data_IF_187926003757
#
_entry.id   IF_187926003757
#
_cell.length_a   1.000
_cell.length_b   1.000
_cell.length_c   1.000
_cell.angle_alpha   90.00
_cell.angle_beta   90.00
_cell.angle_gamma   90.00
#
_symmetry.space_group_name_H-M   'P 1'
#
loop_
_entity.id
_entity.type
_entity.pdbx_description
1 polymer ?
#
# COMPACT_ATOMS: atom_id res chain seq x y z
N UNK A 1 -18.17 -19.97 11.01
CA UNK A 1 -17.74 -20.23 9.95
C UNK A 1 -15.92 -20.13 9.81
N UNK A 2 -15.26 -21.25 9.07
CA UNK A 2 -13.85 -21.62 9.50
C UNK A 2 -13.24 -20.57 8.31
N UNK A 3 -12.20 -19.27 8.13
CA UNK A 3 -11.83 -18.79 7.05
C UNK A 3 -10.84 -19.52 6.71
N UNK A 4 -10.10 -20.62 7.01
CA UNK A 4 -9.12 -21.43 6.80
C UNK A 4 -9.72 -22.94 6.36
N UNK A 5 -9.10 -23.42 5.36
CA UNK A 5 -9.60 -24.60 4.84
C UNK A 5 -8.91 -25.38 4.75
N UNK A 6 -8.85 -26.91 4.68
CA UNK A 6 -8.11 -28.44 4.92
C UNK A 6 -7.07 -28.04 5.66
N UNK A 7 -5.64 -28.47 5.84
CA UNK A 7 -4.87 -28.59 7.00
C UNK A 7 -4.64 -27.63 7.85
N UNK A 8 -5.21 -25.98 7.48
CA UNK A 8 -5.26 -25.06 7.51
C UNK A 8 -6.68 -24.73 9.09
N UNK A 9 -7.20 -25.48 8.87
CA UNK A 9 -8.33 -25.59 9.95
C UNK A 9 -7.65 -25.63 11.38
N UNK A 10 -6.66 -26.75 11.48
CA UNK A 10 -6.41 -27.09 12.80
C UNK A 10 -5.02 -26.50 12.79
N UNK A 11 -5.26 -25.13 13.83
CA UNK A 11 -4.44 -24.13 14.11
C UNK A 11 -3.29 -24.15 14.98
N UNK A 12 -3.21 -25.64 15.63
CA UNK A 12 -2.62 -26.14 16.59
C UNK A 12 -1.19 -26.60 15.92
N UNK A 13 -1.33 -26.80 14.50
CA UNK A 13 -0.58 -28.03 13.44
C UNK A 13 0.51 -27.40 12.54
N UNK A 14 -0.05 -25.43 12.87
CA UNK A 14 0.63 -24.60 11.99
C UNK A 14 1.22 -23.25 12.90
N UNK A 15 2.48 -22.66 12.12
CA UNK A 15 2.16 -20.98 12.43
C UNK A 15 2.39 -20.59 11.27
N UNK A 16 1.93 -19.14 11.68
CA UNK A 16 2.14 -17.88 10.42
C UNK A 16 3.57 -17.23 10.79
N UNK A 17 3.84 -17.56 11.53
CA UNK A 17 4.74 -16.37 12.14
C UNK A 17 6.45 -16.16 11.37
N UNK A 18 7.03 -15.22 10.76
CA UNK A 18 8.36 -15.61 9.78
C UNK A 18 7.56 -15.88 8.27
N UNK A 19 6.63 -16.71 8.46
CA UNK A 19 6.05 -17.05 7.25
C UNK A 19 4.91 -16.26 6.35
N UNK A 20 4.03 -15.26 7.27
CA UNK A 20 3.17 -14.42 7.22
C UNK A 20 3.78 -13.00 6.25
N UNK A 21 3.12 -12.75 5.28
CA UNK A 21 3.23 -11.81 3.94
C UNK A 21 2.81 -10.78 4.43
N UNK A 22 1.84 -10.63 5.22
CA UNK A 22 1.52 -9.56 6.57
C UNK A 22 2.67 -8.94 7.06
N UNK A 23 2.78 -10.03 8.04
CA UNK A 23 4.27 -9.55 8.81
C UNK A 23 5.82 -9.09 7.76
N UNK A 24 5.84 -9.91 7.02
CA UNK A 24 7.09 -9.36 5.80
C UNK A 24 6.78 -7.83 5.27
N UNK A 25 5.69 -7.36 4.87
CA UNK A 25 5.36 -6.41 4.61
C UNK A 25 5.08 -4.92 5.47
N UNK A 26 4.76 -5.39 6.67
CA UNK A 26 4.77 -4.53 7.74
C UNK A 26 5.68 -4.27 8.78
N UNK A 27 7.18 -4.54 8.36
CA UNK A 27 8.08 -4.51 8.91
C UNK A 27 8.63 -2.85 8.20
N UNK A 28 8.01 -2.74 7.15
CA UNK A 28 8.62 -1.70 6.22
C UNK A 28 7.57 -0.44 5.93
N UNK A 29 6.07 -0.61 5.29
CA UNK A 29 4.89 -0.12 5.43
C UNK A 29 4.41 0.11 6.57
N UNK A 30 4.60 -0.38 7.82
CA UNK A 30 3.67 -0.67 9.28
C UNK A 30 3.70 1.02 9.79
N UNK A 31 4.74 1.53 9.10
CA UNK A 31 4.41 2.96 10.13
C UNK A 31 3.69 4.21 9.26
N UNK A 32 2.96 4.86 10.22
CA UNK A 32 1.65 6.10 9.71
C UNK A 32 2.98 6.81 8.99
N UNK A 33 4.21 7.31 8.96
CA UNK A 33 4.75 8.09 7.80
C UNK A 33 5.06 7.53 6.61
N UNK A 34 5.31 6.01 6.58
CA UNK A 34 5.31 5.22 4.91
C UNK A 34 4.41 5.20 4.32
N UNK A 35 2.80 5.29 4.96
CA UNK A 35 2.07 5.09 4.09
C UNK A 35 1.56 6.26 4.04
N UNK A 36 1.88 7.19 4.53
CA UNK A 36 1.73 9.23 4.26
C UNK A 36 2.39 9.23 3.00
N UNK A 37 3.83 8.80 3.13
CA UNK A 37 4.47 8.89 1.87
C UNK A 37 4.10 8.44 0.63
N UNK A 38 3.73 7.43 0.61
CA UNK A 38 2.91 6.46 -0.36
C UNK A 38 1.77 7.54 -1.15
N UNK A 39 1.14 7.41 -0.07
CA UNK A 39 -0.02 8.90 -0.40
C UNK A 39 0.85 10.16 -1.16
N UNK A 40 1.22 10.87 -0.72
CA UNK A 40 1.87 11.89 -1.27
C UNK A 40 2.48 11.32 -2.84
N UNK A 41 3.02 10.34 -2.55
CA UNK A 41 3.86 10.13 -4.28
C UNK A 41 2.74 10.08 -5.09
N UNK A 42 1.69 8.84 -5.00
CA UNK A 42 0.33 9.14 -5.62
C UNK A 42 -0.08 10.37 -6.16
N UNK A 43 -0.49 11.53 -5.05
CA UNK A 43 -0.56 12.80 -5.28
C UNK A 43 0.18 13.26 -6.38
N UNK A 44 1.31 12.78 -6.65
CA UNK A 44 2.46 13.58 -7.72
C UNK A 44 3.25 14.03 -6.86
N UNK A 45 3.43 14.09 -5.60
CA UNK A 45 5.19 14.27 -5.02
C UNK A 45 6.11 13.56 -5.38
N UNK A 46 7.27 14.48 -5.88
CA UNK A 46 8.48 13.75 -6.43
C UNK A 46 9.47 13.82 -5.56
N UNK A 47 9.43 15.35 -5.11
CA UNK A 47 10.83 16.17 -4.37
C UNK A 47 10.77 15.55 -2.86
N UNK A 48 12.10 15.36 -2.32
CA UNK A 48 12.48 14.79 -1.03
C UNK A 48 11.94 16.29 0.19
N UNK A 49 11.78 17.62 -0.22
CA UNK A 49 11.70 18.74 0.63
C UNK A 49 10.22 18.56 0.98
N UNK A 50 9.73 18.43 -0.43
CA UNK A 50 8.02 18.51 -0.73
C UNK A 50 7.29 17.37 0.28
N UNK A 51 7.54 15.96 -0.14
CA UNK A 51 7.76 15.06 0.80
C UNK A 51 7.79 15.49 2.89
N UNK A 52 9.02 15.74 3.20
CA UNK A 52 9.11 16.26 4.22
C UNK A 52 8.02 17.19 4.45
N UNK A 53 7.80 18.57 4.34
CA UNK A 53 6.64 19.41 4.28
C UNK A 53 5.09 18.56 4.60
N UNK A 54 4.94 18.18 3.33
CA UNK A 54 3.35 17.38 3.19
C UNK A 54 3.04 16.31 3.92
N UNK A 55 4.31 15.58 4.24
CA UNK A 55 3.91 14.57 5.08
C UNK A 55 3.92 15.12 7.37
N UNK A 56 4.95 16.36 6.84
CA UNK A 56 4.90 16.74 8.56
C UNK A 56 6.00 16.19 9.12
N UNK A 57 6.52 15.61 8.46
CA UNK A 57 8.27 15.04 9.43
C UNK A 57 9.85 15.59 9.05
N UNK A 58 10.18 14.81 10.04
CA UNK A 58 11.98 15.34 9.80
C UNK A 58 12.47 14.93 8.54
N UNK A 59 13.54 16.17 8.50
CA UNK A 59 14.02 15.62 6.67
C UNK A 59 14.67 14.13 7.32
N UNK A 60 15.54 13.96 8.14
CA UNK A 60 16.02 12.55 9.00
C UNK A 60 15.29 11.37 8.42
N UNK A 61 14.05 11.32 9.23
CA UNK A 61 12.71 10.31 8.40
C UNK A 61 11.98 10.36 7.35
N UNK A 62 12.03 11.88 6.77
CA UNK A 62 11.76 11.55 5.14
C UNK A 62 12.85 10.55 4.44
N UNK A 63 14.27 10.81 4.53
CA UNK A 63 15.39 10.05 4.15
C UNK A 63 15.42 8.63 4.53
N UNK A 64 14.88 8.27 5.74
CA UNK A 64 14.88 7.12 5.95
C UNK A 64 13.58 5.98 5.76
N UNK A 65 12.56 7.11 5.41
CA UNK A 65 11.31 6.28 4.85
C UNK A 65 11.27 5.98 3.24
N UNK A 66 11.70 7.17 2.58
CA UNK A 66 12.08 7.45 1.18
C UNK A 66 13.09 6.20 0.79
N UNK A 67 14.49 5.59 1.83
CA UNK A 67 15.32 5.06 1.47
C UNK A 67 14.79 3.48 1.48
N UNK A 68 13.76 3.11 2.82
CA UNK A 68 12.96 1.87 2.72
C UNK A 68 12.17 1.52 1.77
N UNK A 69 11.33 2.40 1.41
CA UNK A 69 10.63 2.22 0.45
C UNK A 69 11.10 2.24 -1.05
N UNK A 70 12.40 2.27 -1.46
CA UNK A 70 13.24 2.51 -2.37
C UNK A 70 14.08 0.88 -2.58
N UNK A 71 13.94 0.64 -1.43
CA UNK A 71 14.88 -1.01 -1.49
C UNK A 71 13.92 -1.55 -1.45
N UNK A 72 12.57 -1.81 -0.88
CA UNK A 72 11.73 -2.88 -1.22
C UNK A 72 11.17 -2.54 -2.43
N UNK A 73 11.62 -1.63 -3.53
CA UNK A 73 11.28 -1.49 -4.84
C UNK A 73 9.49 -0.58 -5.10
N UNK A 74 9.16 -0.19 -4.32
CA UNK A 74 7.66 0.58 -4.12
C UNK A 74 7.73 2.14 -4.81
N UNK A 75 9.35 2.99 -4.44
CA UNK A 75 9.39 3.83 -5.13
C UNK A 75 10.67 3.95 -5.94
N UNK A 76 11.05 4.28 -7.09
CA UNK A 76 12.21 4.53 -7.45
C UNK A 76 13.27 5.94 -7.47
N UNK A 77 14.23 6.13 -7.53
CA UNK A 77 14.91 7.37 -7.80
C UNK A 77 15.49 7.62 -8.85
N UNK A 78 15.28 8.51 -9.47
CA UNK A 78 15.69 9.14 -10.98
C UNK A 78 16.31 10.26 -10.67
N UNK A 79 17.20 10.40 -11.80
CA UNK A 79 17.71 11.75 -12.06
C UNK A 79 16.96 12.77 -12.81
N UNK A 80 16.57 14.19 -11.97
CA UNK A 80 15.52 14.67 -13.11
C UNK A 80 16.29 15.59 -13.25
N UNK A 81 16.33 16.61 -13.79
CA UNK A 81 16.84 17.73 -14.35
C UNK A 81 15.89 19.23 -15.09
N UNK A 82 15.65 19.73 -14.46
CA UNK A 82 14.89 21.26 -14.84
C UNK A 82 16.09 21.72 -16.03
N UNK A 83 15.57 22.46 -16.95
CA UNK A 83 16.50 23.28 -18.28
C UNK A 83 17.45 24.20 -17.26
N UNK A 84 18.50 24.39 -17.62
CA UNK A 84 19.17 25.53 -16.62
C UNK A 84 19.63 25.17 -15.39
N UNK A 85 19.76 23.93 -14.34
CA UNK A 85 19.66 23.40 -12.96
C UNK A 85 20.44 22.32 -13.58
N UNK A 86 21.12 21.92 -11.85
CA UNK A 86 22.04 21.27 -11.01
C UNK A 86 20.55 19.96 -11.16
N UNK A 87 21.62 18.82 -11.74
CA UNK A 87 20.50 17.44 -11.67
C UNK A 87 20.17 17.08 -9.65
N UNK A 88 19.07 17.27 -10.02
CA UNK A 88 18.16 16.29 -8.48
C UNK A 88 17.88 15.13 -8.74
N UNK A 89 17.40 14.60 -7.33
CA UNK A 89 16.87 13.49 -7.50
C UNK A 89 15.59 13.69 -7.08
N UNK A 90 15.14 12.68 -8.36
CA UNK A 90 12.69 12.63 -7.75
C UNK A 90 13.01 10.81 -7.16
N UNK A 91 11.77 11.07 -6.37
CA UNK A 91 11.38 9.53 -6.01
C UNK A 91 9.85 9.54 -6.82
N UNK A 92 9.62 8.30 -7.62
CA UNK A 92 8.46 8.16 -8.35
C UNK A 92 8.46 6.71 -7.97
N UNK A 93 6.59 6.32 -8.32
CA UNK A 93 6.07 5.24 -7.91
C UNK A 93 6.52 4.10 -9.54
N UNK A 94 7.09 3.09 -8.97
CA UNK A 94 7.27 2.02 -9.40
C UNK A 94 6.00 1.38 -9.64
N UNK A 95 5.88 0.36 -10.71
CA UNK A 95 4.99 -0.57 -10.86
C UNK A 95 4.31 -1.24 -9.26
N UNK A 96 5.09 -2.09 -8.79
CA UNK A 96 4.76 -2.66 -7.25
C UNK A 96 4.67 -1.32 -6.47
N UNK A 97 4.93 -0.54 -6.17
CA UNK A 97 4.57 0.95 -5.50
C UNK A 97 2.48 1.08 -5.65
N UNK A 98 2.55 0.80 -6.99
CA UNK A 98 1.39 1.59 -8.00
C UNK A 98 0.27 -0.18 -7.34
N UNK A 99 0.86 -1.15 -7.42
CA UNK A 99 -0.19 -2.30 -7.19
C UNK A 99 -0.16 -2.40 -5.65
N UNK A 100 0.50 -1.43 -5.09
CA UNK A 100 0.13 -1.44 -3.41
C UNK A 100 -0.85 -0.55 -3.04
N UNK A 101 -1.09 0.09 -3.86
CA UNK A 101 -2.08 1.68 -3.72
C UNK A 101 -3.38 1.04 -3.08
N UNK A 102 -3.88 0.15 -3.51
CA UNK A 102 -5.33 -0.57 -2.54
C UNK A 102 -4.75 -0.51 -1.52
N UNK A 103 -3.84 -0.93 -0.67
CA UNK A 103 -3.50 -1.18 0.46
C UNK A 103 -3.71 0.30 0.99
N UNK A 104 -3.05 1.12 0.73
CA UNK A 104 -3.50 2.89 1.14
C UNK A 104 -4.53 3.39 0.96
N UNK A 105 -5.64 2.94 0.16
CA UNK A 105 -7.18 3.29 -0.15
C UNK A 105 -7.89 2.22 0.44
N UNK A 106 -7.38 1.60 0.83
CA UNK A 106 -8.43 0.54 1.99
C UNK A 106 -8.24 1.10 3.55
N UNK A 107 -7.18 1.74 3.89
CA UNK A 107 -6.72 2.22 4.88
C UNK A 107 -7.26 3.72 5.00
N UNK A 108 -7.34 4.42 3.69
CA UNK A 108 -8.63 5.53 3.67
C UNK A 108 -9.61 5.75 4.15
N UNK A 109 -10.38 4.62 3.17
CA UNK A 109 -11.75 4.29 3.14
C UNK A 109 -12.35 3.72 4.17
N UNK A 110 -11.47 2.58 5.17
CA UNK A 110 -11.93 2.21 6.34
C UNK A 110 -12.13 3.63 7.29
N UNK A 111 -11.07 4.52 7.36
CA UNK A 111 -10.72 5.25 8.37
C UNK A 111 -12.00 7.03 8.13
N UNK A 112 -12.37 6.82 6.84
CA UNK A 112 -13.47 7.74 6.58
C UNK A 112 -14.27 7.20 6.76
N UNK A 113 -15.11 5.94 6.84
CA UNK A 113 -16.45 5.21 7.09
C UNK A 113 -16.38 5.01 9.14
N UNK A 114 -15.25 4.72 9.36
CA UNK A 114 -15.09 4.62 11.34
C UNK A 114 -14.81 5.24 11.87
N UNK A 115 -13.80 6.61 11.30
CA UNK A 115 -13.04 7.48 12.32
C UNK A 115 -14.11 8.90 12.43
N UNK A 116 -14.34 8.97 13.52
CA UNK A 116 -14.43 10.75 13.64
C UNK A 116 -13.75 11.70 12.66
N UNK A 117 -14.57 12.98 12.07
CA UNK A 117 -13.66 13.80 11.30
C UNK A 117 -14.40 14.08 9.84
N UNK A 118 -14.54 15.35 9.88
CA UNK A 118 -15.41 15.75 8.53
C UNK A 118 -14.25 15.47 7.25
N UNK A 119 -14.62 14.26 6.45
CA UNK A 119 -13.68 13.74 5.55
C UNK A 119 -14.18 13.85 4.47
N UNK A 120 -14.29 14.97 3.74
CA UNK A 120 -14.35 15.22 2.76
C UNK A 120 -14.41 14.68 1.72
N UNK A 121 -12.91 14.14 1.54
CA UNK A 121 -11.86 13.55 0.22
C UNK A 121 -12.84 12.39 -0.12
N UNK A 122 -12.60 11.90 -1.82
CA UNK A 122 -14.06 10.71 -1.67
C UNK A 122 -12.75 10.17 -3.44
N UNK A 123 -12.27 8.76 -2.97
CA UNK A 123 -11.74 8.19 -4.49
C UNK A 123 -12.65 8.27 -5.15
N UNK A 124 -12.46 8.67 -6.81
CA UNK A 124 -13.53 8.80 -7.52
C UNK A 124 -12.70 8.59 -8.45
N UNK A 125 -13.66 8.01 -9.85
CA UNK A 125 -13.04 7.51 -11.32
C UNK A 125 -13.18 9.05 -11.95
N UNK A 126 -11.62 9.59 -12.69
CA UNK A 126 -11.41 10.32 -13.42
C UNK A 126 -12.54 10.10 -14.51
N UNK A 127 -12.76 9.74 -15.18
CA UNK A 127 -13.58 9.58 -16.20
C UNK A 127 -14.95 9.96 -16.20
N UNK A 128 -15.85 9.61 -15.36
CA UNK A 128 -17.29 9.11 -15.18
C UNK A 128 -17.28 10.44 -13.30
N UNK A 129 -16.59 10.81 -12.82
CA UNK A 129 -16.95 11.47 -11.32
C UNK A 129 -17.69 10.56 -10.52
N UNK A 130 -17.97 9.18 -10.84
CA UNK A 130 -18.58 8.27 -9.68
C UNK A 130 -17.64 8.07 -8.52
N UNK A 131 -18.11 7.82 -7.13
CA UNK A 131 -16.89 7.46 -6.41
C UNK A 131 -17.04 5.66 -6.20
N UNK A 132 -15.33 5.69 -6.24
CA UNK A 132 -14.60 4.39 -6.11
C UNK A 132 -14.38 3.90 -4.51
N UNK A 133 -14.69 2.49 -4.91
CA UNK A 133 -13.95 1.91 -3.79
C UNK A 133 -13.44 0.79 -3.93
N UNK A 134 -12.75 0.26 -2.83
CA UNK A 134 -11.71 -0.82 -2.53
C UNK A 134 -12.50 -2.38 -2.34
N UNK A 135 -12.46 -3.12 -3.42
CA UNK A 135 -13.33 -4.75 -3.15
C UNK A 135 -12.29 -5.76 -3.73
N UNK A 136 -12.58 -6.78 -2.82
CA UNK A 136 -12.12 -8.53 -2.74
C UNK A 136 -12.46 -8.45 -3.87
N UNK A 137 -12.18 -9.43 -5.41
CA UNK A 137 -12.51 -9.85 -6.30
C UNK A 137 -11.82 -11.50 -6.03
N UNK A 138 -13.06 -12.85 -6.82
CA UNK A 138 -12.14 -13.91 -6.74
C UNK A 138 -11.59 -13.34 -8.50
N UNK A 139 -10.73 -14.69 -8.97
CA UNK A 139 -10.28 -14.66 -10.64
C UNK A 139 -11.20 -14.71 -11.70
N UNK A 140 -12.90 -14.93 -11.31
CA UNK A 140 -13.52 -14.97 -12.29
C UNK A 140 -14.41 -14.09 -12.39
N UNK A 141 -14.26 -12.71 -11.55
CA UNK A 141 -14.27 -11.48 -11.17
C UNK A 141 -15.62 -11.21 -10.53
N UNK A 142 -16.23 -12.09 -9.84
CA UNK A 142 -17.28 -11.83 -8.71
C UNK A 142 -16.46 -10.88 -7.56
N UNK A 143 -17.68 -10.60 -7.01
CA UNK A 143 -17.32 -9.24 -6.18
C UNK A 143 -17.39 -10.60 -4.61
N UNK A 144 -16.26 -10.60 -3.86
CA UNK A 144 -15.94 -11.76 -2.13
C UNK A 144 -16.71 -10.94 -1.06
N UNK A 145 -17.75 -10.89 -1.08
CA UNK A 145 -17.60 -10.48 0.99
C UNK A 145 -16.81 -10.94 1.91
N UNK A 146 -16.78 -10.51 3.03
CA UNK A 146 -16.07 -10.91 3.72
C UNK A 146 -16.09 -12.43 4.82
N UNK A 147 -17.04 -12.88 4.59
CA UNK A 147 -17.48 -13.77 5.09
C UNK A 147 -17.63 -15.09 4.20
N UNK A 148 -17.39 -15.07 2.96
CA UNK A 148 -17.04 -15.64 1.65
C UNK A 148 -15.60 -15.84 1.51
N UNK A 149 -14.83 -15.40 1.92
CA UNK A 149 -13.37 -15.11 1.86
C UNK A 149 -12.40 -16.15 2.31
N UNK A 150 -12.51 -17.84 1.92
CA UNK A 150 -11.65 -18.25 2.26
C UNK A 150 -9.90 -18.24 2.24
N UNK A 151 -9.12 -18.93 3.21
CA UNK A 151 -7.86 -19.12 2.75
C UNK A 151 -7.69 -20.70 2.50
N UNK A 152 -6.77 -21.07 1.68
CA UNK A 152 -6.19 -22.52 1.52
C UNK A 152 -4.72 -22.44 1.12
N UNK A 153 -4.10 -23.48 1.42
CA UNK A 153 -2.48 -23.82 0.94
C UNK A 153 -2.98 -24.16 -0.74
N UNK A 154 -2.05 -23.57 -1.13
CA UNK A 154 -1.39 -23.98 -2.40
C UNK A 154 -1.11 -24.47 -2.92
N UNK A 155 -0.95 -25.58 -4.22
CA UNK A 155 -0.48 -26.65 -4.22
C UNK A 155 0.39 -26.32 -4.83
N UNK A 156 1.99 -26.81 -4.14
CA UNK A 156 3.14 -26.71 -4.92
C UNK A 156 3.09 -26.39 -6.11
N UNK A 157 3.67 -25.68 -7.29
CA UNK A 157 4.01 -25.67 -8.93
C UNK A 157 4.34 -27.63 -9.03
N UNK A 158 5.00 -27.51 -8.34
CA UNK A 158 5.85 -29.35 -8.70
C UNK A 158 5.30 -30.05 -7.58
N UNK A 159 4.05 -30.51 -7.82
CA UNK A 159 3.45 -31.47 -6.72
C UNK A 159 1.98 -32.36 -7.19
#
# INVERSE_FOLDING_TARGET
>A
MTFLQGALADRDKWSAVGQCAIEKTMTVVGTKSAMLIMREAYYGTTRFDDFARRVGITKAATSARLTELVDLGLLARRPYREPGQRSREEYVLTEAGIDFMPVVWSLFEWGRHHLPGRHKLRLTHLGCGAEASVEIRCAEGHLVPSDELGMRLAKSPNG
#
